data_IF_869951137706
#
_entry.id   IF_869951137706
#
_cell.length_a   1.000
_cell.length_b   1.000
_cell.length_c   1.000
_cell.angle_alpha   90.00
_cell.angle_beta   90.00
_cell.angle_gamma   90.00
#
_symmetry.space_group_name_H-M   'P 1'
#
loop_
_entity.id
_entity.type
_entity.pdbx_description
1 polymer ?
#
# COMPACT_ATOMS: atom_id res chain seq x y z
N UNK A 1 -21.48 -13.19 -50.95
CA UNK A 1 -22.03 -13.01 -49.45
C UNK A 1 -21.97 -11.50 -49.20
N UNK A 2 -22.77 -10.90 -48.55
CA UNK A 2 -23.60 -9.92 -49.13
C UNK A 2 -23.24 -8.87 -48.29
N UNK A 3 -23.32 -7.37 -48.47
CA UNK A 3 -23.01 -6.41 -47.99
C UNK A 3 -23.94 -6.21 -46.93
N UNK A 4 -24.95 -6.55 -46.50
CA UNK A 4 -25.48 -6.81 -45.27
C UNK A 4 -24.74 -7.65 -44.01
N UNK A 5 -23.69 -8.48 -44.35
CA UNK A 5 -23.02 -9.01 -43.29
C UNK A 5 -22.11 -7.89 -42.58
N UNK A 6 -21.41 -7.35 -43.80
CA UNK A 6 -20.09 -6.75 -42.97
C UNK A 6 -21.33 -5.60 -42.28
N UNK A 7 -22.40 -5.05 -42.26
CA UNK A 7 -23.13 -3.90 -41.53
C UNK A 7 -23.05 -4.07 -39.98
N UNK A 8 -23.71 -5.37 -39.54
CA UNK A 8 -23.95 -6.35 -38.59
C UNK A 8 -22.83 -6.67 -37.39
N UNK A 9 -21.76 -6.90 -38.67
CA UNK A 9 -19.99 -6.65 -37.54
C UNK A 9 -19.35 -5.94 -37.20
N UNK A 10 -19.62 -4.38 -38.50
CA UNK A 10 -19.38 -3.50 -37.58
C UNK A 10 -20.00 -2.75 -36.56
N UNK A 11 -21.30 -2.89 -36.45
CA UNK A 11 -22.40 -2.69 -35.33
C UNK A 11 -21.98 -3.52 -34.33
N UNK A 12 -22.04 -4.82 -34.05
CA UNK A 12 -21.40 -5.69 -33.03
C UNK A 12 -20.00 -5.20 -32.33
N UNK A 13 -19.31 -4.90 -33.15
CA UNK A 13 -17.73 -4.10 -32.47
C UNK A 13 -17.77 -2.79 -31.94
N UNK A 14 -18.80 -2.05 -32.37
CA UNK A 14 -19.19 -0.88 -32.20
C UNK A 14 -19.95 -0.80 -30.71
N UNK A 15 -20.40 -1.85 -30.43
CA UNK A 15 -21.23 -1.89 -29.52
C UNK A 15 -20.19 -2.51 -28.68
N UNK A 16 -19.75 -3.68 -28.67
CA UNK A 16 -18.52 -4.24 -28.05
C UNK A 16 -17.40 -3.00 -27.47
N UNK A 17 -16.94 -2.54 -28.55
CA UNK A 17 -15.96 -0.83 -28.38
C UNK A 17 -16.62 0.00 -27.01
N UNK A 18 -17.86 0.15 -27.41
CA UNK A 18 -18.61 0.83 -26.73
C UNK A 18 -18.49 0.54 -24.98
N UNK A 19 -19.03 -1.12 -24.98
CA UNK A 19 -19.26 -1.38 -23.62
C UNK A 19 -17.55 -1.36 -23.07
N UNK A 20 -16.76 -1.92 -23.46
CA UNK A 20 -15.51 -1.74 -23.05
C UNK A 20 -14.95 -0.15 -22.22
N UNK A 21 -15.54 0.87 -23.45
CA UNK A 21 -15.09 2.23 -23.20
C UNK A 21 -15.03 3.02 -21.16
N UNK A 22 -16.13 2.36 -20.65
CA UNK A 22 -16.52 2.20 -18.84
C UNK A 22 -15.73 1.38 -18.29
N UNK A 23 -15.37 0.15 -18.71
CA UNK A 23 -14.66 -0.35 -17.99
C UNK A 23 -12.84 -0.17 -18.01
N UNK A 24 -12.50 1.28 -18.72
CA UNK A 24 -11.26 1.91 -18.55
C UNK A 24 -11.15 2.93 -17.36
N UNK A 25 -12.67 3.59 -17.55
CA UNK A 25 -12.67 4.71 -17.02
C UNK A 25 -13.17 4.69 -15.18
N UNK A 26 -13.32 3.26 -15.02
CA UNK A 26 -13.67 2.43 -13.65
C UNK A 26 -11.87 3.33 -12.58
N UNK A 27 -10.91 3.03 -13.67
CA UNK A 27 -9.70 3.83 -12.61
C UNK A 27 -9.13 5.13 -12.20
N UNK A 28 -10.18 5.68 -12.72
CA UNK A 28 -9.75 7.36 -13.04
C UNK A 28 -11.15 8.13 -11.76
N UNK A 29 -12.04 7.48 -10.98
CA UNK A 29 -13.11 8.08 -10.64
C UNK A 29 -12.40 9.28 -9.22
N UNK A 30 -12.24 10.32 -9.59
CA UNK A 30 -12.24 11.06 -8.59
C UNK A 30 -13.25 11.38 -7.68
N UNK A 31 -13.71 10.29 -7.08
CA UNK A 31 -14.71 10.63 -5.69
C UNK A 31 -14.02 11.99 -4.78
N UNK A 32 -14.80 13.08 -4.26
CA UNK A 32 -14.82 14.13 -3.66
C UNK A 32 -14.84 13.03 -1.73
N UNK A 33 -13.49 13.79 -1.48
CA UNK A 33 -13.25 13.04 -0.12
C UNK A 33 -14.78 13.82 0.40
N UNK A 34 -14.79 12.82 1.88
CA UNK A 34 -16.09 13.06 2.72
C UNK A 34 -15.73 14.44 3.20
N UNK A 35 -16.91 15.52 3.13
CA UNK A 35 -16.53 16.37 4.66
C UNK A 35 -16.55 16.42 5.61
N UNK A 36 -15.64 16.20 6.34
CA UNK A 36 -16.25 15.69 7.89
C UNK A 36 -15.56 16.74 9.03
N UNK A 37 -16.57 16.81 10.05
CA UNK A 37 -16.39 17.90 10.95
C UNK A 37 -14.75 17.70 11.53
N UNK A 38 -15.21 16.18 11.87
CA UNK A 38 -13.37 15.67 12.32
C UNK A 38 -13.10 14.51 11.84
N UNK A 39 -12.01 14.46 11.18
CA UNK A 39 -11.00 12.96 10.24
C UNK A 39 -10.36 12.36 11.45
N UNK A 40 -10.83 11.17 11.26
CA UNK A 40 -9.82 10.27 12.01
C UNK A 40 -8.32 9.98 11.65
N UNK A 41 -7.77 10.42 12.77
CA UNK A 41 -5.50 10.83 12.63
C UNK A 41 -5.67 9.40 13.33
N UNK A 42 -5.16 8.09 12.87
CA UNK A 42 -4.43 7.47 13.67
C UNK A 42 -3.02 7.54 14.13
N UNK A 43 -2.48 7.77 15.10
CA UNK A 43 -1.53 8.50 16.00
C UNK A 43 -0.73 7.45 16.37
N UNK A 44 1.00 7.22 15.67
CA UNK A 44 1.41 5.96 16.27
C UNK A 44 1.86 6.45 17.72
N UNK A 45 1.48 5.04 18.51
CA UNK A 45 1.80 5.22 20.01
C UNK A 45 3.26 4.49 20.03
N UNK A 46 3.65 4.37 21.33
CA UNK A 46 5.34 3.59 21.53
C UNK A 46 5.55 2.39 20.58
N UNK A 47 6.80 3.05 19.95
CA UNK A 47 7.27 1.61 18.88
C UNK A 47 8.04 0.94 19.25
N UNK A 48 8.68 -0.96 18.88
CA UNK A 48 9.50 -1.12 19.72
C UNK A 48 11.43 -0.03 19.64
N UNK A 49 11.08 0.33 18.48
CA UNK A 49 12.44 0.85 17.87
C UNK A 49 12.75 2.24 18.24
N UNK A 50 13.53 2.87 18.64
CA UNK A 50 13.97 4.83 18.80
C UNK A 50 13.68 5.34 17.41
N UNK A 51 14.57 4.65 16.29
CA UNK A 51 14.18 4.92 14.89
C UNK A 51 12.74 4.76 14.45
N UNK A 52 12.48 3.86 14.64
CA UNK A 52 10.80 3.57 14.14
C UNK A 52 9.63 4.82 14.96
N UNK A 53 10.04 4.54 16.13
CA UNK A 53 9.32 5.47 17.02
C UNK A 53 9.47 7.42 16.20
N UNK A 54 10.93 7.60 16.07
CA UNK A 54 10.59 9.03 15.37
C UNK A 54 10.66 9.42 14.38
N UNK A 55 10.27 8.20 13.79
CA UNK A 55 9.97 8.61 12.11
C UNK A 55 8.92 7.82 11.74
N UNK A 56 7.97 7.40 12.36
CA UNK A 56 6.21 6.85 12.66
C UNK A 56 5.46 8.15 11.87
N UNK A 57 4.87 7.36 10.93
CA UNK A 57 3.79 7.99 10.16
C UNK A 57 2.33 8.47 10.90
N UNK A 58 1.53 9.30 10.88
CA UNK A 58 0.16 9.05 11.15
C UNK A 58 -0.44 8.94 10.25
N UNK A 59 -1.63 8.01 9.97
CA UNK A 59 -2.53 7.93 8.72
C UNK A 59 -3.93 8.97 9.20
N UNK A 60 -4.12 9.88 8.26
CA UNK A 60 -5.21 10.22 8.03
C UNK A 60 -6.36 9.53 7.39
N UNK A 61 -7.36 8.93 7.68
CA UNK A 61 -8.47 8.39 7.44
C UNK A 61 -9.73 8.94 6.98
N UNK A 62 -10.39 9.15 5.60
CA UNK A 62 -12.01 9.49 6.13
C UNK A 62 -12.66 8.50 5.95
N UNK A 63 -13.80 8.85 6.13
CA UNK A 63 -15.12 7.32 6.28
C UNK A 63 -15.11 7.05 6.99
N UNK A 64 -14.69 7.30 8.79
CA UNK A 64 -14.23 6.38 9.77
C UNK A 64 -15.82 5.61 10.70
N UNK A 65 -16.83 6.18 10.17
CA UNK A 65 -17.70 5.57 9.95
C UNK A 65 -18.24 4.20 9.47
N UNK A 66 -17.79 4.06 8.46
CA UNK A 66 -17.80 2.41 8.02
C UNK A 66 -16.34 2.18 8.28
N UNK A 67 -16.49 0.72 9.01
CA UNK A 67 -15.86 0.16 9.57
C UNK A 67 -14.49 -0.51 8.57
N UNK A 68 -14.93 -0.29 7.16
CA UNK A 68 -13.55 -1.05 6.55
C UNK A 68 -13.07 -0.03 5.97
N UNK A 69 -13.17 1.80 6.13
CA UNK A 69 -12.44 2.42 6.21
C UNK A 69 -11.40 2.43 7.12
N UNK A 70 -11.12 1.56 8.46
CA UNK A 70 -10.69 1.49 9.92
C UNK A 70 -9.43 0.88 9.87
N UNK A 71 -8.41 1.59 10.15
CA UNK A 71 -6.89 0.37 10.46
C UNK A 71 -7.45 -0.27 11.41
N UNK A 72 -6.96 -1.46 11.44
CA UNK A 72 -6.90 -2.66 12.22
C UNK A 72 -5.84 -3.76 12.53
N UNK A 73 -6.07 -4.50 13.64
CA UNK A 73 -4.66 -5.66 13.69
C UNK A 73 -5.31 -6.80 13.18
N UNK A 74 -4.47 -7.59 12.18
CA UNK A 74 -4.51 -8.90 11.58
C UNK A 74 -4.63 -9.99 13.02
N UNK A 75 -5.85 -10.37 12.77
CA UNK A 75 -6.24 -11.33 13.81
C UNK A 75 -6.75 -12.65 13.58
N UNK A 76 -6.91 -13.83 14.06
CA UNK A 76 -7.46 -14.85 13.99
C UNK A 76 -8.55 -15.31 14.93
N UNK A 77 -9.63 -16.29 14.07
CA UNK A 77 -10.77 -16.74 14.91
C UNK A 77 -11.16 -17.95 14.28
N UNK A 78 -12.03 -19.12 14.84
CA UNK A 78 -12.42 -20.19 14.64
C UNK A 78 -13.82 -19.32 13.63
N UNK A 79 -13.90 -20.29 12.61
CA UNK A 79 -15.56 -19.68 11.56
C UNK A 79 -16.50 -20.48 12.43
N UNK A 80 -17.87 -20.57 12.16
CA UNK A 80 -18.78 -21.62 13.06
C UNK A 80 -18.76 -22.79 12.23
N UNK A 81 -17.94 -22.85 10.78
CA UNK A 81 -17.85 -24.42 10.66
C UNK A 81 -16.29 -24.77 11.13
N UNK A 82 -15.93 -24.34 12.19
CA UNK A 82 -14.28 -24.77 12.83
C UNK A 82 -13.30 -24.58 12.17
N UNK A 83 -13.40 -24.01 10.74
CA UNK A 83 -12.26 -23.03 9.91
C UNK A 83 -11.54 -22.52 10.75
N UNK A 84 -10.71 -22.18 10.36
CA UNK A 84 -9.11 -20.79 10.82
C UNK A 84 -9.73 -19.87 9.84
N UNK A 85 -10.22 -18.31 9.86
CA UNK A 85 -10.12 -17.49 9.59
C UNK A 85 -9.16 -16.43 10.57
N UNK A 86 -8.38 -15.70 9.31
CA UNK A 86 -7.85 -14.17 9.47
C UNK A 86 -8.70 -12.79 8.93
N UNK A 87 -8.32 -12.12 10.31
CA UNK A 87 -9.46 -10.94 9.51
C UNK A 87 -9.11 -9.82 10.16
N UNK A 88 -9.41 -8.64 9.80
CA UNK A 88 -8.81 -7.17 10.74
C UNK A 88 -9.60 -7.02 11.60
N UNK A 89 -8.96 -6.85 12.90
CA UNK A 89 -10.07 -6.04 13.82
C UNK A 89 -9.69 -4.60 13.92
N UNK A 90 -11.05 -4.12 13.72
CA UNK A 90 -10.68 -2.69 13.42
C UNK A 90 -10.86 -1.78 15.07
N UNK A 91 -11.11 -2.36 16.05
CA UNK A 91 -11.02 -1.90 17.35
C UNK A 91 -9.43 -2.08 17.81
N UNK A 92 -8.66 -2.76 17.41
CA UNK A 92 -7.13 -2.65 17.76
C UNK A 92 -6.22 -2.53 16.69
N UNK A 93 -6.46 -0.92 16.52
CA UNK A 93 -5.41 -0.31 15.21
C UNK A 93 -4.14 -0.84 15.45
N UNK A 94 -3.57 -0.94 14.40
CA UNK A 94 -1.90 -1.68 14.70
C UNK A 94 -1.14 -1.14 14.09
N UNK A 95 -0.28 -0.68 13.72
CA UNK A 95 0.95 -0.27 12.67
C UNK A 95 2.20 -1.67 12.86
N UNK A 96 2.52 -2.55 11.99
CA UNK A 96 3.34 -3.43 11.94
C UNK A 96 4.95 -2.83 11.30
N UNK A 97 6.13 -2.56 12.30
CA UNK A 97 7.18 -2.15 11.78
C UNK A 97 8.52 -3.48 11.33
N UNK A 98 8.97 -3.08 10.39
CA UNK A 98 10.38 -3.84 9.96
C UNK A 98 11.57 -2.82 9.88
N UNK A 99 12.90 -2.66 10.43
CA UNK A 99 13.56 -1.87 10.04
C UNK A 99 15.04 -2.72 9.08
N UNK A 100 15.34 -2.66 8.21
CA UNK A 100 16.35 -2.80 7.04
C UNK A 100 17.23 -1.81 6.87
N UNK A 101 18.83 -2.47 6.74
CA UNK A 101 19.38 -1.36 5.83
C UNK A 101 20.08 -2.16 4.82
N UNK A 102 20.47 -0.94 3.48
CA UNK A 102 20.93 -1.46 2.42
C UNK A 102 21.90 -0.55 2.31
N UNK A 103 23.06 -1.00 1.36
CA UNK A 103 23.84 -0.12 0.83
C UNK A 103 23.99 0.20 -0.91
N UNK A 104 24.29 1.58 -1.15
CA UNK A 104 24.32 1.67 -2.68
C UNK A 104 26.17 1.94 -3.31
N UNK A 105 26.57 2.57 -4.12
CA UNK A 105 27.51 3.24 -4.50
C UNK A 105 27.39 4.54 -3.65
N UNK A 106 26.48 5.06 -3.08
CA UNK A 106 26.37 6.44 -3.09
C UNK A 106 26.21 6.76 -1.19
N UNK A 107 25.83 5.60 -0.49
CA UNK A 107 26.05 5.12 1.34
C UNK A 107 25.48 3.88 1.22
N UNK A 108 25.22 3.97 2.63
CA UNK A 108 24.01 2.97 3.47
C UNK A 108 23.10 3.59 4.12
N UNK A 109 22.08 3.34 3.46
CA UNK A 109 20.47 3.41 4.23
C UNK A 109 19.82 2.49 5.07
N UNK A 110 18.91 3.19 5.84
CA UNK A 110 17.92 2.57 6.81
C UNK A 110 16.76 2.85 6.23
N UNK A 111 15.98 1.37 5.58
CA UNK A 111 14.67 1.49 5.45
C UNK A 111 13.83 1.18 7.05
N UNK A 112 12.88 2.11 7.12
CA UNK A 112 11.61 1.87 8.48
C UNK A 112 10.39 1.59 7.46
N UNK A 113 9.85 0.33 7.65
CA UNK A 113 8.55 -0.49 7.41
C UNK A 113 7.65 0.18 8.19
N UNK A 114 6.34 0.81 7.70
CA UNK A 114 5.62 0.54 8.44
C UNK A 114 4.23 0.28 8.10
N UNK A 115 3.40 -1.03 8.25
CA UNK A 115 2.30 -1.72 7.25
C UNK A 115 0.96 -1.48 8.62
N UNK A 116 -0.11 -1.12 7.89
CA UNK A 116 -1.49 -1.32 8.41
C UNK A 116 -2.32 -1.96 7.44
N UNK A 117 -2.97 -2.54 8.12
CA UNK A 117 -4.59 -2.88 7.38
C UNK A 117 -5.87 -2.48 7.61
N UNK A 118 -6.84 -2.85 6.49
CA UNK A 118 -8.21 -2.77 6.89
C UNK A 118 -8.87 -4.05 6.75
N UNK A 119 -9.90 -3.60 6.84
CA UNK A 119 -10.73 -4.69 7.20
C UNK A 119 -11.30 -5.62 5.49
N UNK A 120 -11.60 -4.90 4.81
CA UNK A 120 -11.91 -5.30 3.41
C UNK A 120 -11.84 -3.98 2.59
N UNK A 121 -11.51 -4.14 0.90
CA UNK A 121 -12.00 -3.17 -0.09
C UNK A 121 -13.38 -3.38 -0.43
N UNK A 122 -14.52 -2.62 -0.11
CA UNK A 122 -16.26 -3.48 -0.34
C UNK A 122 -16.06 -3.56 -2.44
N UNK A 123 -16.72 -4.28 -2.65
CA UNK A 123 -16.90 -4.50 -3.67
C UNK A 123 -18.05 -3.64 -4.38
N UNK A 124 -17.44 -2.81 -5.29
CA UNK A 124 -18.94 -1.96 -6.32
C UNK A 124 -18.55 -2.37 -8.20
N UNK A 125 -19.64 -2.24 -8.40
CA UNK A 125 -19.96 -2.15 -10.39
C UNK A 125 -19.36 -0.88 -10.68
N UNK A 126 -19.98 0.08 -10.21
CA UNK A 126 -19.77 1.61 -10.48
C UNK A 126 -19.17 2.29 -9.14
N UNK A 127 -18.68 2.53 -9.34
CA UNK A 127 -17.39 2.55 -9.98
C UNK A 127 -16.98 0.68 -9.67
N UNK A 128 -15.86 0.53 -10.68
CA UNK A 128 -15.70 -0.62 -10.70
C UNK A 128 -14.40 -0.65 -9.50
N UNK A 129 -14.70 -1.76 -8.78
CA UNK A 129 -13.23 -1.71 -8.06
C UNK A 129 -12.87 -3.08 -8.27
N UNK A 130 -11.48 -2.82 -8.54
CA UNK A 130 -10.86 -4.18 -9.45
C UNK A 130 -10.05 -4.67 -8.10
N UNK A 131 -9.92 -3.83 -7.07
CA UNK A 131 -9.24 -4.28 -5.83
C UNK A 131 -9.93 -5.27 -4.57
N UNK A 132 -11.23 -4.90 -5.50
CA UNK A 132 -12.58 -5.52 -3.60
C UNK A 132 -12.04 -6.89 -3.36
N UNK A 133 -12.00 -7.06 -1.72
CA UNK A 133 -11.62 -8.10 -1.43
C UNK A 133 -11.19 -7.85 0.19
N UNK A 134 -10.65 -9.02 0.82
CA UNK A 134 -10.46 -8.88 2.36
C UNK A 134 -9.15 -8.36 2.80
N UNK A 135 -8.65 -7.99 3.69
CA UNK A 135 -7.38 -8.08 4.39
C UNK A 135 -6.46 -6.90 3.44
N UNK A 136 -6.80 -5.55 2.65
CA UNK A 136 -6.10 -5.50 2.07
C UNK A 136 -5.06 -4.11 3.22
N UNK A 137 -4.20 -4.01 2.55
CA UNK A 137 -3.11 -3.47 3.87
C UNK A 137 -2.30 -2.17 2.89
N UNK A 138 -1.77 -1.28 3.53
CA UNK A 138 -0.60 -0.40 2.60
C UNK A 138 0.99 -0.33 3.53
N UNK A 139 1.76 -0.23 3.16
CA UNK A 139 3.00 -0.14 3.39
C UNK A 139 4.18 1.18 3.18
N UNK A 140 4.26 1.87 4.43
CA UNK A 140 4.95 3.17 4.33
C UNK A 140 6.57 2.88 4.15
N UNK A 141 7.18 3.07 3.87
CA UNK A 141 8.91 3.23 3.58
C UNK A 141 9.14 4.11 3.64
N UNK A 142 10.21 4.63 5.27
CA UNK A 142 10.83 5.63 5.33
C UNK A 142 12.36 5.29 5.26
N UNK A 143 12.75 5.90 4.12
CA UNK A 143 14.45 5.71 3.92
C UNK A 143 15.08 6.34 4.44
N UNK A 144 16.08 6.18 5.26
CA UNK A 144 16.98 7.06 5.50
C UNK A 144 18.61 7.09 5.46
N UNK A 145 19.25 8.38 5.33
CA UNK A 145 20.58 8.52 5.24
C UNK A 145 21.44 8.16 6.21
N UNK A 146 22.61 8.38 6.38
CA UNK A 146 23.82 7.56 7.42
C UNK A 146 23.63 9.02 8.50
N UNK A 147 23.08 9.68 8.56
CA UNK A 147 22.60 11.03 9.59
C UNK A 147 21.05 10.58 10.19
N UNK A 148 20.25 9.58 9.72
CA UNK A 148 19.24 9.12 10.35
C UNK A 148 18.20 10.35 9.70
N UNK A 149 18.39 10.90 8.73
CA UNK A 149 17.21 11.99 8.36
C UNK A 149 16.81 11.50 6.62
N UNK A 150 15.40 11.46 7.06
CA UNK A 150 14.63 10.53 5.69
C UNK A 150 15.04 11.43 4.18
N UNK A 151 15.07 10.65 3.42
CA UNK A 151 15.47 10.90 2.10
C UNK A 151 14.76 10.67 1.02
N UNK A 152 13.79 9.16 1.38
CA UNK A 152 12.87 9.25 0.20
C UNK A 152 11.46 8.60 1.29
N UNK A 153 10.35 8.94 0.97
CA UNK A 153 9.22 7.88 1.08
C UNK A 153 8.76 7.17 0.44
N UNK A 154 8.19 5.99 0.48
CA UNK A 154 7.81 5.29 -0.69
C UNK A 154 6.62 5.04 0.02
N UNK A 155 5.56 5.14 -0.64
CA UNK A 155 3.88 4.11 -0.31
C UNK A 155 3.49 3.25 -1.36
N UNK A 156 3.04 2.16 -1.16
CA UNK A 156 2.35 1.09 -1.60
C UNK A 156 1.31 0.32 -1.09
N UNK A 157 0.35 -0.73 -1.76
CA UNK A 157 -0.40 -1.68 -1.36
C UNK A 157 0.77 -3.07 -0.99
N UNK A 158 -0.01 -3.61 -0.20
CA UNK A 158 0.64 -4.81 0.07
C UNK A 158 0.73 -6.03 -1.24
N UNK A 159 -0.47 -5.73 -1.70
CA UNK A 159 -0.34 -6.45 -3.39
C UNK A 159 0.81 -6.37 -4.34
N UNK A 160 2.16 -5.33 -3.82
CA UNK A 160 2.36 -4.56 -4.88
C UNK A 160 2.30 -3.31 -5.26
N UNK A 161 0.81 -3.05 -5.46
CA UNK A 161 0.48 -1.90 -6.38
C UNK A 161 0.05 -0.58 -5.76
N UNK A 162 0.00 0.15 -6.74
CA UNK A 162 0.10 1.66 -6.35
C UNK A 162 1.19 2.36 -5.71
N UNK A 163 2.22 1.91 -6.12
CA UNK A 163 3.69 2.76 -5.76
C UNK A 163 3.92 3.73 -5.66
N UNK A 164 4.35 4.39 -5.17
CA UNK A 164 4.83 6.18 -5.65
C UNK A 164 6.35 6.10 -4.46
N UNK A 165 7.02 6.83 -4.82
CA UNK A 165 8.35 7.18 -4.35
C UNK A 165 8.14 8.99 -3.93
N UNK A 166 8.24 8.98 -2.96
CA UNK A 166 8.66 10.75 -2.78
C UNK A 166 10.03 11.32 -2.10
N UNK A 167 10.20 12.14 -3.04
CA UNK A 167 11.67 12.62 -2.58
C UNK A 167 11.47 13.73 -1.10
N UNK A 168 12.68 13.44 -0.34
CA UNK A 168 12.40 14.62 0.71
C UNK A 168 13.31 15.96 0.76
N UNK A 169 13.57 16.94 0.91
CA UNK A 169 13.94 18.07 0.97
C UNK A 169 15.64 17.31 1.37
N UNK A 170 16.16 16.46 2.19
CA UNK A 170 17.31 16.05 2.54
C UNK A 170 17.87 14.77 1.45
N UNK A 171 17.44 14.44 0.36
CA UNK A 171 17.75 14.01 -1.20
C UNK A 171 18.78 14.63 -1.73
N UNK A 172 19.90 14.11 -2.13
CA UNK A 172 20.57 15.19 -3.41
C UNK A 172 20.29 15.57 -4.65
N UNK A 173 19.89 16.30 -5.16
CA UNK A 173 19.52 16.83 -6.65
C UNK A 173 20.19 15.38 -7.51
N UNK A 174 21.50 14.93 -7.80
CA UNK A 174 21.63 14.13 -8.12
C UNK A 174 21.31 12.70 -8.18
N UNK A 175 20.68 12.28 -6.98
CA UNK A 175 19.88 11.08 -6.33
C UNK A 175 18.38 10.94 -6.98
N UNK A 176 17.93 12.02 -7.33
CA UNK A 176 16.95 12.26 -8.15
C UNK A 176 16.66 11.15 -9.71
N UNK A 177 15.81 10.82 -10.21
CA UNK A 177 15.46 10.19 -11.34
C UNK A 177 15.75 11.00 -12.47
N UNK A 178 16.53 11.02 -13.71
CA UNK A 178 16.76 11.51 -14.86
C UNK A 178 15.97 12.65 -15.46
N UNK A 179 14.63 12.42 -15.51
CA UNK A 179 13.51 12.57 -15.74
C UNK A 179 12.43 13.57 -15.07
N UNK A 180 13.05 13.74 -13.92
CA UNK A 180 12.52 14.46 -12.01
C UNK A 180 12.31 16.06 -12.39
N UNK A 181 10.51 15.91 -12.54
CA UNK A 181 10.19 17.31 -13.46
C UNK A 181 10.21 18.43 -12.44
N UNK A 182 9.91 17.74 -10.80
CA UNK A 182 9.93 18.67 -9.40
C UNK A 182 8.35 19.22 -9.69
N UNK A 183 7.01 18.58 -10.21
CA UNK A 183 6.09 18.85 -10.48
C UNK A 183 5.06 17.65 -9.53
N UNK A 184 3.88 18.07 -9.14
CA UNK A 184 3.21 16.98 -9.06
C UNK A 184 2.82 15.50 -9.28
N UNK A 185 3.19 14.32 -8.49
CA UNK A 185 3.19 12.84 -9.07
C UNK A 185 1.50 12.71 -9.04
N UNK A 186 1.16 12.36 -10.21
CA UNK A 186 -0.08 11.46 -10.59
C UNK A 186 -0.43 9.85 -10.80
N UNK A 187 -0.25 9.42 -9.61
CA UNK A 187 -0.50 8.36 -8.97
C UNK A 187 -1.69 7.49 -9.47
N UNK A 188 -2.32 6.79 -10.31
CA UNK A 188 -3.52 6.48 -10.07
C UNK A 188 -5.18 7.15 -10.18
N UNK A 189 -4.51 8.12 -10.54
CA UNK A 189 -5.88 9.45 -10.31
C UNK A 189 -5.58 9.93 -8.80
N UNK A 190 -4.58 10.06 -8.38
CA UNK A 190 -4.20 10.86 -7.08
C UNK A 190 -3.34 11.56 -7.14
N UNK A 191 -2.79 12.97 -6.39
CA UNK A 191 -2.10 14.04 -6.93
C UNK A 191 -0.94 13.77 -5.48
N UNK A 192 0.00 13.03 -5.81
CA UNK A 192 1.47 13.39 -4.51
C UNK A 192 2.31 14.66 -4.80
N UNK A 193 2.71 15.35 -3.72
CA UNK A 193 3.62 16.37 -3.79
C UNK A 193 5.16 15.59 -4.50
N UNK A 194 5.46 17.00 -5.37
CA UNK A 194 6.65 16.43 -6.11
C UNK A 194 8.03 16.31 -4.81
N UNK A 195 7.73 16.84 -3.74
CA UNK A 195 8.81 16.56 -2.88
C UNK A 195 8.35 17.31 -1.23
N UNK A 196 8.86 16.35 -0.17
CA UNK A 196 8.13 16.37 1.13
C UNK A 196 9.09 17.21 1.47
N UNK A 197 8.35 18.16 2.88
CA UNK A 197 9.56 19.07 3.33
C UNK A 197 9.67 18.71 5.10
N UNK A 198 10.66 18.42 5.40
CA UNK A 198 11.04 18.01 6.96
C UNK A 198 11.50 19.50 7.88
N UNK A 199 12.24 20.05 6.70
CA UNK A 199 12.89 21.29 7.66
C UNK A 199 11.93 22.34 7.46
N UNK A 200 11.65 23.47 8.39
CA UNK A 200 12.70 23.85 9.79
C UNK A 200 11.79 23.05 11.11
N UNK A 201 10.89 21.80 11.36
CA UNK A 201 10.29 21.38 11.81
C UNK A 201 10.99 20.61 13.28
N UNK A 202 10.53 21.15 14.27
CA UNK A 202 11.45 20.22 15.37
C UNK A 202 11.08 18.84 15.77
N UNK A 203 9.59 18.86 15.04
CA UNK A 203 9.32 17.30 15.97
C UNK A 203 7.87 16.94 14.66
N UNK A 204 8.81 16.82 13.52
CA UNK A 204 7.97 16.71 12.42
C UNK A 204 7.31 14.99 11.94
N UNK A 205 5.95 15.32 11.49
CA UNK A 205 5.62 13.89 11.18
C UNK A 205 4.45 13.95 10.07
N UNK A 206 5.39 12.73 9.69
CA UNK A 206 4.21 12.14 8.13
C UNK A 206 2.62 11.53 8.22
N UNK A 207 2.39 12.80 7.66
CA UNK A 207 1.08 12.40 7.53
C UNK A 207 0.37 11.61 6.33
N UNK A 208 -0.11 10.69 6.55
CA UNK A 208 -0.25 10.07 4.80
C UNK A 208 -2.40 9.91 5.37
N UNK A 209 -2.51 10.50 4.18
CA UNK A 209 -3.97 10.65 3.89
C UNK A 209 -4.25 9.33 2.89
N UNK A 210 -5.44 8.75 3.56
CA UNK A 210 -5.91 7.67 2.28
C UNK A 210 -7.39 7.57 1.94
N UNK A 211 -7.21 7.56 0.96
CA UNK A 211 -9.13 7.26 0.26
C UNK A 211 -9.70 6.03 0.92
N UNK A 212 -10.99 6.68 1.50
CA UNK A 212 -12.27 6.08 1.52
C UNK A 212 -12.12 4.45 0.80
N UNK A 213 -12.62 3.35 0.93
CA UNK A 213 -13.25 2.14 0.45
C UNK A 213 -12.41 2.14 -0.59
N UNK A 214 -11.11 2.33 -0.94
CA UNK A 214 -10.29 1.61 -1.44
C UNK A 214 -8.72 2.19 -1.21
N UNK A 215 -8.60 2.47 -0.12
CA UNK A 215 -7.23 2.66 0.62
C UNK A 215 -5.84 3.39 -0.05
N UNK A 216 -6.13 3.81 -1.12
CA UNK A 216 -5.28 5.02 -2.08
C UNK A 216 -4.42 5.76 -1.00
N UNK A 217 -3.54 6.03 -1.45
CA UNK A 217 -2.76 7.40 -0.53
C UNK A 217 -2.59 8.28 -1.57
N UNK A 218 -3.73 9.32 -1.58
CA UNK A 218 -4.28 10.19 -2.24
C UNK A 218 -3.16 11.90 -1.82
N UNK A 219 -2.71 11.85 -0.73
CA UNK A 219 -1.55 12.98 -0.35
C UNK A 219 -0.63 12.64 0.53
N UNK A 220 0.45 13.14 0.71
CA UNK A 220 1.63 13.27 1.58
C UNK A 220 1.91 14.34 1.84
N UNK A 221 2.06 14.55 3.28
CA UNK A 221 3.22 15.94 3.62
C UNK A 221 3.18 15.77 5.21
N UNK A 222 4.62 16.19 5.44
CA UNK A 222 4.69 16.29 6.60
C UNK A 222 4.54 18.10 7.42
N UNK A 223 3.97 17.74 8.93
CA UNK A 223 3.67 18.96 9.50
C UNK A 223 4.08 18.50 10.64
N UNK A 224 4.05 20.04 11.43
CA UNK A 224 4.59 20.05 13.22
C UNK A 224 3.71 18.75 14.15
N UNK A 225 3.96 17.89 14.41
CA UNK A 225 3.76 17.25 15.64
C UNK A 225 2.33 17.53 16.26
N UNK A 226 2.79 18.36 17.01
CA UNK A 226 1.46 19.15 17.48
C UNK A 226 0.38 19.89 17.13
N UNK A 227 0.19 19.77 15.86
CA UNK A 227 -0.66 20.42 14.57
C UNK A 227 -1.63 18.97 14.71
N UNK A 228 -1.13 17.79 14.65
CA UNK A 228 -2.24 16.36 14.86
C UNK A 228 -2.74 16.26 16.27
N UNK A 229 -2.30 17.02 17.45
CA UNK A 229 -3.50 17.62 18.10
C UNK A 229 -4.76 18.67 17.92
N UNK A 230 -5.13 19.14 16.87
CA UNK A 230 -5.90 20.33 16.74
C UNK A 230 -7.40 19.52 16.89
N UNK A 231 -7.79 20.43 16.82
CA UNK A 231 -9.46 20.51 16.37
C UNK A 231 -10.02 19.58 15.40
N UNK A 232 -9.45 20.30 14.64
CA UNK A 232 -9.62 19.13 13.16
C UNK A 232 -9.98 17.91 13.28
N UNK A 233 -9.11 17.00 13.60
CA UNK A 233 -8.98 15.79 13.96
C UNK A 233 -9.79 15.07 15.44
N UNK A 234 -9.39 13.76 14.68
CA UNK A 234 -10.20 13.13 16.17
C UNK A 234 -8.83 11.70 16.03
N UNK A 235 -8.21 12.17 17.26
CA UNK A 235 -7.44 11.14 17.27
C UNK A 235 -7.23 9.73 17.74
N UNK A 236 -6.81 8.69 17.58
CA UNK A 236 -6.78 7.39 17.48
C UNK A 236 -5.28 6.69 17.68
N UNK A 237 -5.22 6.15 18.97
CA UNK A 237 -4.11 5.74 19.06
C UNK A 237 -4.02 3.94 18.44
N UNK A 238 -2.59 4.03 17.66
CA UNK A 238 -2.29 2.80 17.11
C UNK A 238 -1.18 1.94 18.29
N UNK A 239 -1.37 1.14 18.25
CA UNK A 239 -0.21 0.08 19.16
C UNK A 239 1.32 -0.25 17.60
N UNK A 240 2.38 -0.20 18.55
CA UNK A 240 3.75 -0.46 17.24
C UNK A 240 3.28 -2.17 17.69
N UNK A 241 3.52 -3.34 16.41
CA UNK A 241 4.25 -4.24 16.71
C UNK A 241 5.42 -4.65 15.85
N UNK A 242 6.41 -5.84 15.86
CA UNK A 242 7.07 -6.23 15.29
C UNK A 242 6.44 -6.84 13.77
N UNK A 243 6.87 -6.85 12.65
CA UNK A 243 6.32 -7.27 11.57
C UNK A 243 6.61 -8.80 11.69
N UNK A 244 7.08 -9.36 12.29
CA UNK A 244 7.40 -10.78 12.37
C UNK A 244 6.09 -11.23 13.38
N UNK A 245 5.57 -10.56 14.06
CA UNK A 245 4.08 -11.07 14.96
C UNK A 245 2.82 -11.12 13.80
N UNK A 246 3.40 -10.77 12.74
CA UNK A 246 2.05 -11.61 11.37
C UNK A 246 2.33 -12.82 11.36
N UNK A 247 2.90 -13.57 11.69
CA UNK A 247 3.64 -14.88 11.79
C UNK A 247 3.28 -15.85 12.63
N UNK A 248 2.43 -15.14 14.38
CA UNK A 248 2.15 -15.48 15.03
C UNK A 248 0.78 -15.15 15.89
N UNK A 249 -0.40 -14.84 14.89
CA UNK A 249 -1.38 -14.18 15.40
C UNK A 249 -2.15 -15.35 16.70
N UNK A 250 -2.16 -14.69 17.84
CA UNK A 250 -2.60 -15.94 18.68
C UNK A 250 -4.19 -16.68 18.14
N UNK A 251 -3.95 -17.62 18.32
CA UNK A 251 -5.03 -18.30 17.94
C UNK A 251 -5.56 -19.87 19.17
N UNK A 252 -6.75 -19.89 19.30
CA UNK A 252 -6.78 -20.65 20.29
C UNK A 252 -6.20 -20.63 21.80
N UNK A 253 -5.29 -22.27 21.75
CA UNK A 253 -4.67 -22.00 22.86
C UNK A 253 -3.01 -21.95 22.23
N UNK A 254 -2.65 -21.45 21.04
CA UNK A 254 -1.61 -21.05 20.16
C UNK A 254 -1.14 -20.28 19.32
N UNK A 255 -0.90 -20.20 17.78
CA UNK A 255 -0.25 -19.11 17.03
C UNK A 255 -0.65 -19.43 15.76
N UNK A 256 -1.36 -19.13 14.82
CA UNK A 256 -1.20 -18.70 13.07
C UNK A 256 -0.70 -17.61 12.67
N UNK A 257 -0.03 -18.29 10.83
CA UNK A 257 0.32 -17.48 10.46
C UNK A 257 -0.53 -16.54 9.67
N UNK A 258 -0.91 -15.12 9.94
CA UNK A 258 -1.43 -13.99 8.62
C UNK A 258 -1.51 -14.71 7.23
N UNK A 259 -0.52 -15.57 7.07
CA UNK A 259 0.36 -15.89 5.41
C UNK A 259 -0.43 -17.03 5.49
N UNK A 260 -0.68 -17.61 4.05
CA UNK A 260 -0.05 -19.26 3.77
C UNK A 260 1.17 -19.34 3.61
N UNK A 261 1.35 -20.67 4.49
CA UNK A 261 3.09 -21.05 5.10
C UNK A 261 3.26 -22.11 3.80
N UNK A 262 2.43 -22.93 3.05
CA UNK A 262 2.72 -23.63 2.23
C UNK A 262 1.92 -23.33 0.99
N UNK A 263 1.89 -24.46 0.20
CA UNK A 263 1.45 -24.68 -1.43
C UNK A 263 1.41 -23.30 -2.34
N UNK A 264 0.69 -23.17 -3.40
CA UNK A 264 0.74 -22.50 -4.39
C UNK A 264 0.53 -20.89 -3.93
N UNK A 265 0.26 -20.93 -2.59
CA UNK A 265 -0.54 -19.34 -2.04
C UNK A 265 0.99 -18.85 -1.02
N UNK A 266 1.88 -20.16 -0.92
CA UNK A 266 2.35 -19.45 -0.10
C UNK A 266 3.01 -18.14 0.06
N UNK A 267 3.42 -17.55 1.08
CA UNK A 267 3.24 -16.06 1.59
C UNK A 267 2.31 -14.66 1.43
N UNK A 268 1.37 -15.32 0.65
CA UNK A 268 0.07 -14.52 0.32
C UNK A 268 -0.93 -14.53 1.64
N UNK A 269 -1.24 -13.18 1.73
CA UNK A 269 -2.53 -13.43 2.96
C UNK A 269 -3.41 -13.90 2.34
N UNK A 270 -4.18 -14.72 4.12
CA UNK A 270 -5.22 -15.26 4.36
C UNK A 270 -6.57 -14.87 3.79
N UNK A 271 -7.18 -15.04 2.72
CA UNK A 271 -8.38 -14.53 2.20
C UNK A 271 -8.13 -13.37 1.32
N UNK A 272 -6.82 -12.96 1.18
CA UNK A 272 -6.93 -11.66 0.39
C UNK A 272 -6.85 -11.88 -1.22
N UNK A 273 -7.45 -13.27 -1.71
CA UNK A 273 -7.69 -13.53 -3.47
C UNK A 273 -8.45 -12.09 -3.67
N UNK A 274 -7.89 -11.48 -4.92
CA UNK A 274 -8.71 -10.70 -5.71
C UNK A 274 -9.63 -11.33 -6.77
N UNK A 275 -10.82 -11.57 -6.81
CA UNK A 275 -11.14 -12.54 -8.15
C UNK A 275 -11.03 -11.53 -9.18
N UNK A 276 -11.21 -10.87 -8.99
CA UNK A 276 -11.28 -9.93 -10.34
C UNK A 276 -9.99 -9.31 -11.06
N UNK A 277 -9.40 -8.81 -10.46
CA UNK A 277 -8.01 -8.91 -10.50
C UNK A 277 -7.15 -10.10 -11.30
N UNK A 278 -7.20 -11.16 -10.74
CA UNK A 278 -6.83 -12.88 -11.39
C UNK A 278 -7.55 -12.78 -12.83
N UNK A 279 -8.85 -12.54 -12.69
CA UNK A 279 -9.32 -12.97 -14.01
C UNK A 279 -9.24 -12.15 -15.30
N UNK A 280 -8.97 -10.76 -14.86
CA UNK A 280 -8.74 -9.50 -16.05
C UNK A 280 -6.77 -9.28 -16.15
N UNK A 281 -5.84 -9.77 -15.31
CA UNK A 281 -4.60 -9.11 -14.87
C UNK A 281 -3.71 -10.45 -15.19
N UNK A 282 -4.27 -11.58 -14.54
CA UNK A 282 -3.11 -12.80 -14.59
C UNK A 282 -2.81 -12.79 -15.82
N UNK A 283 -2.94 -12.88 -16.84
CA UNK A 283 -2.91 -13.56 -18.14
C UNK A 283 -1.73 -12.38 -18.51
N UNK A 284 -1.67 -10.85 -18.68
CA UNK A 284 -0.94 -9.64 -18.80
C UNK A 284 0.19 -9.98 -17.91
N UNK A 285 -0.02 -10.31 -16.64
CA UNK A 285 1.14 -10.60 -15.69
C UNK A 285 1.75 -11.94 -15.54
N UNK A 286 1.42 -13.04 -16.05
CA UNK A 286 1.41 -13.97 -15.82
C UNK A 286 2.03 -14.24 -14.38
N UNK A 287 0.72 -14.10 -13.84
CA UNK A 287 0.76 -14.49 -12.04
C UNK A 287 -0.69 -14.42 -11.71
N UNK A 288 -1.14 -15.69 -11.36
CA UNK A 288 -2.88 -16.25 -11.28
C UNK A 288 -3.00 -15.48 -9.65
N UNK A 289 -2.16 -15.00 -8.64
CA UNK A 289 -2.35 -14.18 -7.61
C UNK A 289 -2.13 -12.97 -7.59
N UNK A 290 -1.94 -12.46 -8.96
CA UNK A 290 -1.75 -11.15 -9.17
C UNK A 290 -2.97 -9.88 -8.21
N UNK A 291 -2.51 -8.83 -7.67
CA UNK A 291 -3.57 -8.27 -6.60
C UNK A 291 -3.48 -8.99 -5.15
N UNK A 292 -3.13 -10.12 -5.05
CA UNK A 292 -3.68 -10.77 -3.66
C UNK A 292 -2.18 -10.05 -3.04
N UNK A 293 -2.76 -9.89 -1.56
CA UNK A 293 -1.60 -8.49 -0.65
C UNK A 293 -0.56 -9.97 -0.25
N UNK A 294 0.55 -9.63 0.62
CA UNK A 294 1.73 -10.42 0.09
C UNK A 294 2.49 -10.20 1.57
N UNK A 295 3.42 -11.35 1.73
CA UNK A 295 4.01 -11.18 2.74
C UNK A 295 5.50 -10.31 2.67
N UNK A 296 6.38 -9.23 2.67
CA UNK A 296 7.17 -8.82 2.76
C UNK A 296 8.78 -9.60 3.72
N UNK A 297 8.88 -9.99 2.93
CA UNK A 297 9.92 -11.41 3.45
C UNK A 297 10.61 -12.00 1.81
N UNK A 298 12.10 -12.59 2.85
CA UNK A 298 12.94 -13.04 1.11
C UNK A 298 12.27 -14.49 0.58
N UNK A 299 12.58 -13.57 -0.88
CA UNK A 299 11.21 -14.51 -1.86
C UNK A 299 12.70 -16.15 -1.43
N UNK A 300 13.65 -16.13 -1.08
CA UNK A 300 14.39 -17.69 -1.29
C UNK A 300 13.63 -18.22 -0.11
N UNK A 301 13.34 -17.73 1.33
CA UNK A 301 12.64 -18.16 2.21
C UNK A 301 10.56 -18.90 1.34
N UNK A 302 10.10 -17.49 1.15
CA UNK A 302 8.56 -17.88 1.18
C UNK A 302 8.63 -18.15 -0.30
N UNK A 303 9.53 -18.19 -1.55
CA UNK A 303 8.85 -18.09 -3.03
C UNK A 303 8.12 -17.03 -3.28
N UNK A 304 7.99 -16.43 -3.00
CA UNK A 304 7.17 -15.14 -3.70
C UNK A 304 7.73 -13.77 -3.15
N UNK A 305 7.96 -12.80 -4.40
CA UNK A 305 8.52 -11.82 -4.31
C UNK A 305 7.35 -10.87 -4.20
N UNK A 306 8.11 -9.65 -3.49
CA UNK A 306 6.94 -8.29 -3.95
C UNK A 306 7.68 -7.13 -4.30
N UNK A 307 6.97 -7.92 -5.36
CA UNK A 307 7.06 -6.85 -7.28
C UNK A 307 6.23 -5.76 -7.30
N UNK A 308 6.89 -4.65 -7.62
CA UNK A 308 6.16 -3.70 -7.88
C UNK A 308 5.49 -3.71 -9.67
N UNK A 309 6.16 -3.87 -10.44
CA UNK A 309 6.04 -4.25 -11.84
C UNK A 309 5.00 -5.09 -12.09
N UNK A 310 3.67 -5.02 -12.98
CA UNK A 310 3.54 -6.34 -13.78
C UNK A 310 3.97 -6.40 -15.18
N UNK A 311 5.10 -5.86 -15.26
CA UNK A 311 6.17 -6.50 -16.67
C UNK A 311 6.97 -7.64 -15.81
N UNK A 312 5.94 -8.99 -16.33
CA UNK A 312 6.87 -10.36 -15.62
C UNK A 312 8.49 -10.63 -15.63
N UNK A 313 8.63 -10.41 -16.60
CA UNK A 313 10.37 -10.43 -17.21
C UNK A 313 11.25 -9.40 -16.52
N UNK A 314 10.31 -8.19 -15.54
CA UNK A 314 11.41 -7.32 -14.37
C UNK A 314 10.96 -7.45 -13.14
N UNK A 315 10.09 -8.81 -12.56
CA UNK A 315 9.72 -8.59 -11.26
C UNK A 315 11.09 -8.91 -10.32
N UNK A 316 12.12 -9.64 -10.48
CA UNK A 316 13.24 -9.01 -9.69
C UNK A 316 13.71 -7.94 -9.32
N UNK A 317 13.71 -7.48 -10.98
CA UNK A 317 14.34 -5.90 -10.49
C UNK A 317 13.39 -4.95 -9.49
N UNK A 318 12.42 -5.34 -9.58
CA UNK A 318 10.71 -4.36 -9.04
C UNK A 318 10.24 -5.08 -7.56
N UNK A 319 11.23 -5.93 -7.37
CA UNK A 319 11.12 -6.80 -5.78
C UNK A 319 11.85 -5.85 -5.17
N UNK A 320 10.94 -5.26 -3.89
CA UNK A 320 10.89 -4.59 -2.32
C UNK A 320 11.97 -5.48 -1.36
N UNK A 321 12.53 -6.56 -1.70
CA UNK A 321 13.04 -7.08 -0.92
C UNK A 321 14.46 -6.95 -1.48
N UNK A 322 14.86 -6.25 -2.50
CA UNK A 322 16.13 -6.31 -2.71
C UNK A 322 16.04 -4.53 -3.18
N UNK A 323 16.09 -3.74 -1.88
CA UNK A 323 15.43 -2.39 -2.33
C UNK A 323 16.64 -1.20 -2.73
N UNK A 324 17.65 -1.94 -3.11
CA UNK A 324 19.17 -1.47 -4.15
C UNK A 324 18.69 -1.20 -5.19
N UNK A 325 18.24 -2.64 -6.17
CA UNK A 325 17.71 -2.84 -7.58
C UNK A 325 16.31 -2.52 -7.88
N UNK A 326 15.50 -1.90 -6.92
CA UNK A 326 14.27 -1.67 -6.70
C UNK A 326 14.36 -0.57 -6.99
N UNK A 327 15.34 0.18 -6.34
CA UNK A 327 15.04 1.68 -6.33
C UNK A 327 15.75 1.87 -7.56
N UNK A 328 17.07 1.21 -8.39
CA UNK A 328 17.10 1.73 -9.69
C UNK A 328 16.45 1.23 -10.67
N UNK A 329 15.77 -0.02 -10.19
CA UNK A 329 14.79 0.16 -11.45
C UNK A 329 13.33 0.79 -11.96
N UNK A 330 13.08 1.90 -10.73
CA UNK A 330 11.99 2.69 -10.75
C UNK A 330 13.47 4.14 -11.11
N UNK A 331 14.55 4.04 -11.19
CA UNK A 331 15.35 5.13 -11.67
C UNK A 331 15.65 6.04 -10.94
N UNK A 332 15.71 5.78 -9.68
CA UNK A 332 16.11 6.10 -8.39
C UNK A 332 17.84 6.13 -8.60
N UNK A 333 18.69 7.13 -8.10
CA UNK A 333 20.07 7.43 -8.03
C UNK A 333 21.09 6.82 -6.67
N UNK A 334 20.76 6.27 -5.82
CA UNK A 334 21.13 6.50 -4.49
C UNK A 334 22.03 5.56 -4.12
#
# INVERSE_FOLDING_TARGET
>A
MTLHAKKHVKQVLLLVLMLWIPFWQGCAEYRALPEEVRSAVYMPGPMPEPLIDRWAPAFLTYGYADVYNRIGRPSARRTPGGNEEVWIDPQAPTVYTLQRTFSTQRGTYTNLFYRVHFPSVPFSLIPFHLTAGDNPGIMIVVTLDDRHRPVLVASVHTCGCYLAIVPTDYLPDEALPENWTGRTLEVYGETLPPRLVYAPFETPRLLVHVRPGVHRITHLEVVPGGQLHSDRYAPIAMTGAPMQDLLRLPFDHGATSFYYEEGLMKGHVKGSLKPFETLLMSLISLDLFVGSDKIYADPQEWGNRFYTSLKFWRRDESDMWDFAEFLKYWGWRL
#
